data_IF_302034821838
#
_entry.id   IF_302034821838
#
_cell.length_a   1.000
_cell.length_b   1.000
_cell.length_c   1.000
_cell.angle_alpha   90.00
_cell.angle_beta   90.00
_cell.angle_gamma   90.00
#
_symmetry.space_group_name_H-M   'P 1'
#
loop_
_entity.id
_entity.type
_entity.pdbx_description
1 polymer ?
#
# COMPACT_ATOMS: atom_id res chain seq x y z
N UNK A 1 -29.57 -3.60 23.35
CA UNK A 1 -29.92 -3.54 21.53
C UNK A 1 -29.15 -4.35 20.84
N UNK A 2 -29.06 -5.87 20.48
CA UNK A 2 -27.85 -6.39 19.76
C UNK A 2 -27.70 -6.05 18.38
N UNK A 3 -26.69 -5.97 18.30
CA UNK A 3 -25.99 -5.99 17.25
C UNK A 3 -26.12 -7.07 16.10
N UNK A 4 -26.71 -6.82 15.25
CA UNK A 4 -26.98 -8.39 14.28
C UNK A 4 -25.61 -8.43 13.57
N UNK A 5 -24.78 -9.41 14.26
CA UNK A 5 -23.73 -10.14 13.10
C UNK A 5 -24.11 -10.58 12.21
N UNK A 6 -24.15 -10.22 10.71
CA UNK A 6 -24.05 -10.62 9.51
C UNK A 6 -23.23 -11.77 9.45
N UNK A 7 -23.14 -13.07 9.90
CA UNK A 7 -22.24 -13.80 9.64
C UNK A 7 -21.72 -13.94 8.19
N UNK A 8 -21.03 -13.30 7.61
CA UNK A 8 -20.25 -13.93 6.29
C UNK A 8 -19.73 -15.37 6.52
N UNK A 9 -20.67 -16.38 6.40
CA UNK A 9 -20.41 -17.54 5.66
C UNK A 9 -19.66 -17.87 4.64
N UNK A 10 -18.51 -16.79 4.48
CA UNK A 10 -17.02 -17.39 3.28
C UNK A 10 -16.65 -18.76 3.74
N UNK A 11 -16.45 -19.28 3.13
CA UNK A 11 -16.42 -20.68 3.02
C UNK A 11 -14.55 -21.25 3.31
N UNK A 12 -13.88 -20.05 3.95
CA UNK A 12 -13.00 -19.81 4.44
C UNK A 12 -12.49 -20.56 5.77
N UNK A 13 -11.69 -21.03 6.22
CA UNK A 13 -11.22 -21.14 7.57
C UNK A 13 -11.34 -19.39 8.19
N UNK A 14 -11.54 -19.28 9.72
CA UNK A 14 -11.01 -18.30 10.54
C UNK A 14 -9.84 -18.39 10.81
N UNK A 15 -8.96 -17.96 10.15
CA UNK A 15 -7.60 -16.88 10.04
C UNK A 15 -6.83 -16.57 11.40
N UNK A 16 -6.41 -17.16 12.30
CA UNK A 16 -6.08 -15.78 13.34
C UNK A 16 -4.98 -15.04 12.72
N UNK A 17 -4.80 -13.80 12.70
CA UNK A 17 -3.39 -12.73 12.49
C UNK A 17 -3.06 -12.28 13.66
N UNK A 18 -1.82 -12.66 13.30
CA UNK A 18 -0.56 -11.80 14.06
C UNK A 18 -0.83 -10.68 14.58
N UNK A 19 -0.40 -10.21 15.88
CA UNK A 19 -0.50 -8.73 16.65
C UNK A 19 0.71 -8.34 17.01
N UNK A 20 1.41 -8.76 16.39
CA UNK A 20 2.81 -8.28 16.89
C UNK A 20 3.86 -8.82 16.29
N UNK A 21 4.86 -8.65 16.09
CA UNK A 21 6.38 -8.78 15.80
C UNK A 21 7.04 -9.56 16.76
N UNK A 22 7.80 -10.23 16.77
CA UNK A 22 8.95 -10.79 18.04
C UNK A 22 9.93 -9.32 17.88
N UNK A 23 10.14 -9.05 19.62
CA UNK A 23 11.46 -8.18 19.34
C UNK A 23 12.45 -7.84 18.92
N UNK A 24 12.93 -7.15 18.53
CA UNK A 24 13.99 -6.72 17.56
C UNK A 24 15.49 -7.37 18.13
N UNK A 25 16.05 -8.48 17.56
CA UNK A 25 17.26 -9.08 17.56
C UNK A 25 18.56 -7.80 17.70
N UNK A 26 18.13 -6.95 16.90
CA UNK A 26 19.51 -5.83 16.55
C UNK A 26 18.39 -4.77 17.07
N UNK A 27 19.06 -3.96 18.15
CA UNK A 27 19.02 -2.50 18.63
C UNK A 27 19.25 -1.51 17.53
N UNK A 28 18.61 -0.47 17.20
CA UNK A 28 18.97 0.72 16.37
C UNK A 28 20.39 1.15 16.85
N UNK A 29 21.46 0.54 16.50
CA UNK A 29 22.64 1.62 16.72
C UNK A 29 22.88 3.20 16.00
N UNK A 30 23.10 4.00 16.84
CA UNK A 30 23.13 5.51 16.71
C UNK A 30 23.91 5.90 15.72
N UNK A 31 23.85 5.12 14.29
CA UNK A 31 24.61 5.56 13.15
C UNK A 31 23.48 6.65 12.79
N UNK A 32 24.11 7.62 12.26
CA UNK A 32 23.04 9.13 11.67
C UNK A 32 22.74 8.62 10.72
N UNK A 33 21.64 8.63 10.25
CA UNK A 33 20.78 9.16 9.16
C UNK A 33 21.83 9.73 7.92
N UNK A 34 22.17 10.66 8.54
CA UNK A 34 22.65 11.82 7.87
C UNK A 34 24.08 11.54 7.40
N UNK A 35 24.78 10.90 8.27
CA UNK A 35 26.49 10.69 8.16
C UNK A 35 26.43 9.29 6.96
N UNK A 36 25.11 8.90 6.56
CA UNK A 36 25.09 7.58 5.10
C UNK A 36 24.88 8.29 4.35
N UNK A 37 24.07 9.38 4.24
CA UNK A 37 23.39 10.02 3.12
C UNK A 37 23.82 11.36 2.36
N UNK A 38 24.66 12.24 3.55
CA UNK A 38 25.54 13.17 3.10
C UNK A 38 25.97 13.59 1.80
N UNK A 39 26.34 12.02 1.05
CA UNK A 39 27.51 12.51 -0.09
C UNK A 39 26.57 12.13 -0.95
N UNK A 40 24.98 12.29 -1.31
CA UNK A 40 23.79 11.86 -1.98
C UNK A 40 23.45 13.35 -2.08
N UNK A 41 23.76 14.12 -1.41
CA UNK A 41 23.02 15.48 -1.97
C UNK A 41 22.60 15.26 -3.41
N UNK A 42 21.32 16.00 -3.97
CA UNK A 42 21.14 15.81 -5.66
C UNK A 42 21.09 14.32 -5.76
N UNK A 43 21.11 13.14 -5.50
CA UNK A 43 21.11 12.11 -6.08
C UNK A 43 19.31 11.08 -5.84
N UNK A 44 19.16 10.22 -6.32
CA UNK A 44 18.39 9.15 -5.83
C UNK A 44 18.68 8.12 -4.74
N UNK A 45 17.84 8.19 -4.12
CA UNK A 45 18.14 7.48 -2.69
C UNK A 45 17.46 6.11 -2.73
N UNK A 46 16.52 5.89 -3.37
CA UNK A 46 16.52 4.71 -4.51
C UNK A 46 17.97 3.70 -4.11
N UNK A 47 18.69 4.08 -4.74
CA UNK A 47 19.98 3.65 -5.56
C UNK A 47 20.55 3.54 -4.54
N UNK A 48 20.73 4.30 -3.21
CA UNK A 48 21.84 4.25 -2.20
C UNK A 48 21.44 3.29 -1.39
N UNK A 49 22.61 2.28 -1.02
CA UNK A 49 22.81 0.93 -0.50
C UNK A 49 22.43 1.71 1.59
N UNK A 50 21.43 1.49 2.12
CA UNK A 50 21.25 1.90 3.26
C UNK A 50 21.82 0.19 4.28
N UNK A 51 22.07 0.94 5.16
CA UNK A 51 22.11 -0.49 6.66
C UNK A 51 21.14 -0.76 6.63
N UNK A 52 20.61 -2.53 6.90
CA UNK A 52 19.05 -2.67 7.31
C UNK A 52 18.53 -2.69 8.23
N UNK A 53 19.23 -1.87 9.62
CA UNK A 53 18.91 -0.78 10.21
C UNK A 53 18.25 0.43 10.16
N UNK A 54 18.20 0.71 8.61
CA UNK A 54 17.29 1.66 8.09
C UNK A 54 16.22 1.03 7.10
N UNK A 55 15.69 -0.16 7.01
CA UNK A 55 15.00 -0.99 6.62
C UNK A 55 13.58 -1.15 7.79
N UNK A 56 12.71 -0.81 7.46
CA UNK A 56 11.52 -1.19 7.68
C UNK A 56 11.18 -2.74 7.91
N UNK A 57 10.70 -3.76 8.33
CA UNK A 57 10.08 -5.34 8.11
C UNK A 57 9.21 -5.80 7.33
N UNK A 58 8.97 -5.30 6.36
CA UNK A 58 8.51 -4.88 5.01
C UNK A 58 9.15 -4.62 3.59
N UNK A 59 8.39 -5.25 2.96
CA UNK A 59 9.09 -5.12 1.37
C UNK A 59 8.38 -3.83 0.49
N UNK A 60 8.55 -3.34 -0.61
CA UNK A 60 7.43 -2.64 -1.34
C UNK A 60 6.57 -3.03 -1.70
N UNK A 61 6.20 -4.51 -2.09
CA UNK A 61 5.01 -4.88 -2.78
C UNK A 61 4.28 -5.02 -1.33
N UNK A 62 4.33 -5.05 -0.05
CA UNK A 62 3.92 -5.28 0.95
C UNK A 62 3.21 -4.03 1.16
N UNK A 63 4.21 -2.50 1.21
CA UNK A 63 3.82 -1.14 1.69
C UNK A 63 2.52 -0.94 0.28
N UNK A 64 2.74 -1.57 -1.04
CA UNK A 64 1.57 -1.26 -2.05
C UNK A 64 -0.15 -1.90 -1.48
N UNK A 65 0.15 -3.26 -0.15
CA UNK A 65 -1.21 -3.73 -0.37
C UNK A 65 -1.93 -2.74 1.19
N UNK A 66 -0.98 -2.01 1.89
CA UNK A 66 -1.35 -0.84 2.85
C UNK A 66 -2.52 0.12 2.84
N UNK A 67 -2.19 0.31 0.98
CA UNK A 67 -3.60 1.34 0.53
C UNK A 67 -4.82 0.86 0.62
N UNK A 68 -5.20 -0.67 1.18
CA UNK A 68 -6.14 -1.09 0.79
C UNK A 68 -6.51 -1.57 2.52
N UNK A 69 -6.08 -0.85 3.35
CA UNK A 69 -6.23 -0.91 5.11
C UNK A 69 -7.74 -0.07 4.87
N UNK A 70 -7.95 0.30 4.58
CA UNK A 70 -9.26 1.15 4.16
C UNK A 70 -10.16 0.65 3.55
N UNK A 71 -10.04 -0.29 2.67
CA UNK A 71 -11.23 -0.65 1.31
C UNK A 71 -12.03 -1.13 1.70
N UNK A 72 -13.05 -0.76 2.78
CA UNK A 72 -14.66 -0.99 3.36
C UNK A 72 -15.15 0.60 2.83
N UNK A 73 -14.66 1.82 2.75
CA UNK A 73 -14.66 2.57 1.75
C UNK A 73 -14.95 2.69 0.53
N UNK A 74 -14.42 1.70 -0.22
CA UNK A 74 -14.81 0.71 -1.79
C UNK A 74 -16.40 -0.42 -1.79
N UNK A 75 -16.27 -0.93 -0.90
CA UNK A 75 -17.48 -1.44 -0.28
C UNK A 75 -18.56 -0.26 -0.49
N UNK A 76 -18.67 0.77 0.47
CA UNK A 76 -19.65 1.62 0.90
C UNK A 76 -19.93 2.82 -0.50
N UNK A 77 -18.76 2.75 -1.17
CA UNK A 77 -19.12 3.64 -2.45
C UNK A 77 -19.94 2.87 -3.64
N UNK A 78 -19.40 1.02 -3.45
CA UNK A 78 -20.02 0.70 -4.33
C UNK A 78 -21.63 0.15 -3.97
N UNK A 79 -21.91 0.15 -2.78
CA UNK A 79 -23.32 0.40 -2.59
C UNK A 79 -24.03 1.71 -3.11
N UNK A 80 -23.35 2.51 -2.52
CA UNK A 80 -24.36 4.04 -3.03
C UNK A 80 -24.17 3.78 -4.97
N UNK A 81 -22.84 3.41 -5.55
CA UNK A 81 -23.17 3.73 -6.78
C UNK A 81 -24.71 2.73 -6.97
N UNK A 82 -25.07 1.24 -6.66
CA UNK A 82 -26.09 0.54 -6.75
C UNK A 82 -27.75 1.64 -6.65
N UNK A 83 -27.58 2.45 -5.49
CA UNK A 83 -28.43 3.13 -5.14
C UNK A 83 -28.83 4.43 -5.91
N UNK A 84 -27.73 4.83 -7.13
CA UNK A 84 -27.91 5.47 -7.60
C UNK A 84 -27.59 7.27 -7.22
N UNK A 85 -26.61 6.97 -6.28
CA UNK A 85 -25.92 7.99 -5.15
C UNK A 85 -24.22 8.20 -6.01
N UNK A 86 -24.51 9.03 -6.81
CA UNK A 86 -22.87 9.28 -7.14
C UNK A 86 -22.23 10.02 -6.56
N UNK A 87 -23.15 11.52 -5.74
CA UNK A 87 -22.09 11.84 -5.20
C UNK A 87 -21.34 11.26 -3.53
N UNK A 88 -22.12 10.37 -2.65
CA UNK A 88 -21.77 9.57 -2.05
C UNK A 88 -20.51 8.93 -2.34
N UNK A 89 -20.59 8.11 -3.74
CA UNK A 89 -19.79 7.11 -4.31
C UNK A 89 -18.65 7.40 -4.43
N UNK A 90 -18.54 8.78 -5.24
CA UNK A 90 -16.82 9.92 -5.02
C UNK A 90 -16.10 10.01 -3.62
N UNK A 91 -16.95 10.68 -2.93
CA UNK A 91 -16.98 11.16 -1.77
C UNK A 91 -16.28 9.53 -0.96
N UNK A 92 -16.99 8.51 -1.06
CA UNK A 92 -15.57 7.88 -0.49
C UNK A 92 -14.83 7.34 -1.43
N UNK A 93 -14.42 7.10 -2.42
CA UNK A 93 -13.27 7.02 -3.79
C UNK A 93 -12.28 8.00 -3.06
N UNK A 94 -12.83 9.31 -3.05
CA UNK A 94 -11.88 10.36 -2.24
C UNK A 94 -11.27 10.05 -1.04
N UNK A 95 -12.11 9.41 0.05
CA UNK A 95 -11.73 9.21 0.87
C UNK A 95 -10.44 7.90 1.07
N UNK A 96 -11.07 6.99 0.49
CA UNK A 96 -10.14 6.06 0.14
C UNK A 96 -8.41 6.26 -0.83
N UNK A 97 -8.84 7.21 -1.64
CA UNK A 97 -7.51 7.85 -1.89
C UNK A 97 -6.37 8.50 -1.21
N UNK A 98 -7.12 9.18 -0.41
CA UNK A 98 -6.46 9.87 0.55
C UNK A 98 -5.94 9.12 1.79
N UNK A 99 -6.47 7.79 2.10
CA UNK A 99 -6.48 7.21 3.40
C UNK A 99 -5.28 6.32 3.30
N UNK A 100 -4.59 5.40 2.06
CA UNK A 100 -3.39 5.41 1.54
C UNK A 100 -2.08 5.90 2.41
N UNK A 101 -2.43 7.50 2.78
CA UNK A 101 -1.38 8.01 3.45
C UNK A 101 -0.81 7.82 5.19
N UNK A 102 -2.51 7.54 5.02
CA UNK A 102 -2.50 7.55 6.26
C UNK A 102 -1.02 6.48 7.56
N UNK A 103 -1.05 5.46 6.58
CA UNK A 103 -0.30 4.46 6.94
C UNK A 103 1.76 4.86 7.03
N UNK A 104 1.60 6.10 7.00
CA UNK A 104 3.29 6.84 6.91
C UNK A 104 3.56 7.55 8.00
N UNK A 105 2.59 8.02 8.68
CA UNK A 105 2.95 8.76 9.99
C UNK A 105 3.98 7.64 10.44
N UNK A 106 4.87 7.89 11.14
CA UNK A 106 5.71 7.88 11.73
C UNK A 106 6.62 6.49 11.54
N UNK A 107 6.67 6.82 10.35
CA UNK A 107 7.90 5.63 9.35
C UNK A 107 8.62 6.23 8.80
N UNK A 108 9.79 6.04 9.16
CA UNK A 108 11.04 6.94 8.61
C UNK A 108 12.06 6.26 7.81
N UNK A 109 11.83 4.47 7.65
CA UNK A 109 12.66 3.78 7.44
C UNK A 109 12.19 3.29 6.40
N UNK A 110 12.41 2.89 4.72
CA UNK A 110 12.86 2.61 4.02
C UNK A 110 12.06 1.19 3.83
N UNK A 111 11.08 0.77 2.65
CA UNK A 111 11.12 -0.50 2.43
C UNK A 111 12.00 -1.61 1.70
N UNK A 112 11.87 -2.77 1.98
CA UNK A 112 12.75 -3.59 1.27
C UNK A 112 12.51 -3.33 -0.24
N UNK A 113 13.69 -3.32 -0.99
CA UNK A 113 13.44 -3.12 -2.24
C UNK A 113 13.36 -4.69 -2.96
N UNK A 114 12.01 -4.79 -3.48
CA UNK A 114 12.12 -6.61 -4.28
C UNK A 114 12.82 -6.87 -4.48
N UNK A 115 13.27 -8.41 -5.19
CA UNK A 115 13.68 -8.79 -6.32
C UNK A 115 13.31 -8.68 -7.46
N UNK A 116 13.87 -8.51 -8.61
CA UNK A 116 13.20 -8.82 -9.84
C UNK A 116 12.05 -10.05 -10.05
N UNK A 117 10.94 -9.56 -9.88
CA UNK A 117 9.75 -10.99 -9.99
C UNK A 117 9.41 -11.73 -8.90
N UNK A 118 10.22 -10.74 -7.51
CA UNK A 118 9.58 -10.94 -6.78
C UNK A 118 8.24 -11.10 -6.66
N UNK A 119 6.99 -11.59 -5.47
CA UNK A 119 6.03 -11.66 -5.72
C UNK A 119 5.26 -11.13 -4.12
N UNK A 120 4.07 -10.84 -4.13
CA UNK A 120 3.77 -10.74 -2.91
C UNK A 120 1.78 -10.86 -2.85
N UNK A 121 1.29 -11.92 -2.18
CA UNK A 121 -0.17 -11.95 -1.86
C UNK A 121 -0.13 -11.67 -0.70
N UNK A 122 -2.05 -11.08 -0.99
CA UNK A 122 -2.45 -11.46 0.51
C UNK A 122 -4.11 -11.42 0.30
N UNK A 123 -4.55 -12.51 1.42
CA UNK A 123 -6.17 -13.09 0.97
C UNK A 123 -6.63 -12.26 2.49
N UNK A 124 -7.78 -11.94 2.31
CA UNK A 124 -8.43 -11.29 3.61
C UNK A 124 -9.84 -11.36 3.24
N UNK A 125 -10.66 -13.11 3.11
CA UNK A 125 -11.69 -12.94 3.06
C UNK A 125 -12.71 -12.47 3.96
N UNK A 126 -12.84 -12.07 5.07
CA UNK A 126 -13.33 -11.17 6.25
C UNK A 126 -13.69 -10.17 5.63
N UNK A 127 -12.88 -9.13 4.95
CA UNK A 127 -12.54 -8.51 4.43
C UNK A 127 -13.23 -8.18 2.78
N UNK A 128 -13.45 -9.57 1.96
CA UNK A 128 -13.47 -9.87 0.84
C UNK A 128 -12.47 -9.03 -0.43
N UNK A 129 -11.32 -9.31 0.23
CA UNK A 129 -9.89 -9.02 -0.46
C UNK A 129 -8.99 -9.77 -1.35
N UNK A 130 -8.69 -10.03 -2.69
CA UNK A 130 -7.83 -10.59 -2.75
C UNK A 130 -6.63 -10.02 -3.63
N UNK A 131 -5.24 -9.71 -3.15
CA UNK A 131 -4.54 -9.04 -3.20
C UNK A 131 -3.39 -9.62 -4.10
N UNK A 132 -2.87 -9.10 -5.39
CA UNK A 132 -1.45 -9.71 -5.74
C UNK A 132 -0.50 -8.77 -6.35
N UNK A 133 0.41 -8.54 -5.98
CA UNK A 133 1.42 -7.49 -6.62
C UNK A 133 2.86 -8.50 -6.88
N UNK A 134 3.95 -7.54 -7.93
CA UNK A 134 5.40 -8.15 -8.63
C UNK A 134 5.95 -6.77 -9.08
N UNK A 135 6.91 -7.45 -8.76
CA UNK A 135 8.19 -6.20 -9.25
C UNK A 135 8.61 -6.66 -10.50
N UNK A 136 7.96 -6.61 -11.45
CA UNK A 136 7.47 -5.99 -12.64
C UNK A 136 9.03 -5.60 -13.61
N UNK A 137 9.86 -4.85 -13.09
CA UNK A 137 11.18 -3.71 -13.30
C UNK A 137 11.84 -3.76 -12.25
N UNK A 138 12.98 -3.78 -12.57
CA UNK A 138 14.36 -3.20 -11.69
C UNK A 138 15.18 -2.06 -12.21
N UNK A 139 14.90 -1.42 -13.62
CA UNK A 139 15.77 -0.04 -13.61
C UNK A 139 14.50 0.82 -15.14
N UNK A 140 13.76 1.43 -14.84
CA UNK A 140 13.42 1.64 -13.32
C UNK A 140 12.33 0.66 -12.76
N UNK A 141 12.49 0.62 -11.00
CA UNK A 141 11.73 -0.02 -10.08
C UNK A 141 10.31 0.11 -10.62
N UNK A 142 9.95 -0.64 -10.68
CA UNK A 142 8.45 -1.02 -11.05
C UNK A 142 7.91 -1.98 -10.62
N UNK A 143 6.85 -1.47 -9.82
CA UNK A 143 5.67 -2.49 -9.13
C UNK A 143 4.29 -2.47 -9.76
N UNK A 144 3.94 -3.86 -10.19
CA UNK A 144 2.54 -3.47 -10.47
C UNK A 144 1.37 -4.73 -9.31
N UNK A 145 0.46 -4.07 -8.99
CA UNK A 145 -0.79 -5.00 -8.45
C UNK A 145 -1.74 -5.40 -8.80
N UNK A 146 -2.87 -6.05 -8.22
CA UNK A 146 -4.26 -6.01 -8.36
C UNK A 146 -4.88 -6.97 -7.46
N UNK A 147 -5.79 -5.95 -7.52
CA UNK A 147 -7.08 -6.44 -5.95
C UNK A 147 -8.11 -6.65 -6.56
N UNK A 148 -9.25 -7.36 -5.85
CA UNK A 148 -10.55 -7.60 -6.51
C UNK A 148 -10.92 -7.49 -4.95
N UNK A 149 -12.20 -6.53 -5.06
CA UNK A 149 -13.07 -6.50 -3.79
C UNK A 149 -14.51 -7.06 -4.17
N UNK A 150 -15.51 -6.37 -3.49
CA UNK A 150 -16.85 -6.94 -3.16
C UNK A 150 -17.33 -6.01 -4.39
N UNK A 151 -17.41 -6.46 -6.06
CA UNK A 151 -17.63 -5.63 -7.00
C UNK A 151 -17.35 -4.34 -7.45
N UNK A 152 -15.81 -4.44 -7.00
CA UNK A 152 -14.88 -3.19 -7.03
C UNK A 152 -13.84 -4.26 -8.02
N UNK A 153 -12.56 -3.60 -8.32
CA UNK A 153 -11.21 -3.74 -9.02
C UNK A 153 -10.45 -2.39 -8.89
N UNK A 154 -9.19 -2.92 -7.95
CA UNK A 154 -8.13 -1.81 -7.86
C UNK A 154 -6.64 -2.15 -8.12
N UNK A 155 -5.76 -1.56 -9.40
CA UNK A 155 -4.90 -1.85 -9.65
C UNK A 155 -4.01 -0.66 -9.92
N UNK A 156 -2.81 -0.64 -10.27
CA UNK A 156 -2.05 0.31 -10.69
C UNK A 156 -0.53 -0.16 -11.06
N UNK A 157 0.22 0.36 -11.20
CA UNK A 157 1.38 0.75 -11.49
C UNK A 157 2.01 1.29 -10.31
N UNK A 158 3.26 1.11 -9.78
CA UNK A 158 3.86 2.16 -8.39
C UNK A 158 5.39 2.29 -9.03
N UNK A 159 6.30 3.17 -9.14
CA UNK A 159 7.65 3.75 -8.86
C UNK A 159 7.72 4.80 -8.21
N UNK A 160 8.57 4.61 -7.40
CA UNK A 160 8.58 5.42 -6.11
C UNK A 160 10.26 6.42 -6.14
N UNK A 161 9.66 7.19 -7.32
CA UNK A 161 10.72 8.75 -7.60
C UNK A 161 11.32 9.49 -6.38
N UNK A 162 12.61 9.41 -5.43
CA UNK A 162 13.54 9.93 -4.48
C UNK A 162 14.18 11.16 -4.74
N UNK A 163 14.10 12.27 -4.49
CA UNK A 163 15.04 13.15 -4.44
C UNK A 163 15.68 13.68 -3.01
N UNK A 164 16.52 13.76 -2.86
CA UNK A 164 17.43 14.22 -1.62
C UNK A 164 17.98 15.73 -2.00
N UNK A 165 17.05 17.05 -1.11
CA UNK A 165 17.35 17.90 -1.36
C UNK A 165 18.57 18.79 -0.47
N UNK A 166 19.30 17.44 -0.05
CA UNK A 166 20.25 18.01 1.73
C UNK A 166 19.45 18.54 2.91
N UNK A 167 18.09 18.70 2.97
CA UNK A 167 17.90 18.73 4.28
C UNK A 167 16.45 17.85 4.07
N UNK A 168 15.84 17.38 3.14
CA UNK A 168 14.46 17.26 3.02
C UNK A 168 14.62 15.81 1.93
N UNK A 169 13.73 14.72 1.85
CA UNK A 169 13.73 13.98 0.83
C UNK A 169 12.47 14.25 0.88
N UNK A 170 12.31 14.10 -0.90
CA UNK A 170 10.87 14.11 -1.25
C UNK A 170 10.98 12.92 -2.08
N UNK A 171 9.66 12.29 -1.67
CA UNK A 171 9.52 11.25 -2.48
C UNK A 171 7.79 11.29 -3.09
N UNK A 172 8.05 11.04 -4.70
CA UNK A 172 7.45 11.10 -5.31
C UNK A 172 6.52 9.81 -6.27
N UNK A 173 5.73 9.31 -5.80
CA UNK A 173 5.05 8.07 -6.01
C UNK A 173 4.92 8.44 -7.61
N UNK A 174 4.85 7.67 -8.29
CA UNK A 174 4.57 7.67 -10.33
C UNK A 174 3.63 6.51 -10.70
N UNK A 175 2.33 6.68 -10.96
CA UNK A 175 2.13 5.61 -11.35
C UNK A 175 0.18 6.50 -11.68
N UNK A 176 -0.45 5.60 -12.25
CA UNK A 176 -1.78 5.89 -12.25
C UNK A 176 -2.46 4.49 -11.49
N UNK A 177 -3.23 4.82 -10.51
CA UNK A 177 -4.12 4.37 -9.38
C UNK A 177 -5.38 3.90 -10.40
N UNK A 178 -6.34 3.09 -10.60
CA UNK A 178 -7.43 2.61 -11.07
C UNK A 178 -8.38 2.29 -10.64
N UNK A 179 -9.31 2.21 -10.48
CA UNK A 179 -10.73 1.49 -9.56
C UNK A 179 -11.84 1.26 -10.53
N UNK A 180 -11.92 0.04 -11.27
CA UNK A 180 -13.06 -0.32 -11.87
C UNK A 180 -14.41 -0.96 -10.75
N UNK A 181 -15.53 -0.32 -10.97
CA UNK A 181 -16.43 -1.30 -10.47
C UNK A 181 -17.34 -1.70 -11.42
N UNK A 182 -18.35 -3.00 -11.18
CA UNK A 182 -19.11 -4.00 -12.17
C UNK A 182 -19.79 -2.86 -12.29
N UNK A 183 -20.36 -1.95 -12.45
CA UNK A 183 -21.13 -1.12 -13.34
C UNK A 183 -20.49 -0.31 -14.58
N UNK A 184 -18.78 -0.42 -14.80
CA UNK A 184 -18.01 -0.02 -15.82
C UNK A 184 -18.19 0.99 -15.33
N UNK A 185 -17.99 2.05 -14.42
CA UNK A 185 -17.62 3.46 -13.68
C UNK A 185 -16.36 2.49 -12.91
N UNK A 186 -15.17 4.17 -13.78
CA UNK A 186 -14.13 4.07 -13.42
C UNK A 186 -13.42 5.38 -12.85
N UNK A 187 -12.67 5.19 -12.09
CA UNK A 187 -11.92 6.40 -11.12
C UNK A 187 -10.14 6.36 -11.68
N UNK A 188 -9.53 7.49 -11.72
CA UNK A 188 -8.30 7.18 -11.63
C UNK A 188 -7.54 8.45 -11.00
N UNK A 189 -6.16 8.08 -10.07
CA UNK A 189 -5.85 9.51 -9.74
C UNK A 189 -4.28 8.89 -9.22
N UNK A 190 -3.52 9.44 -9.16
CA UNK A 190 -2.11 9.52 -8.86
C UNK A 190 -1.46 9.90 -7.30
#
# INVERSE_FOLDING_TARGET
>A
MHGDKEDCDSGYPQIERRKKLPDPVLREKGVSLWSLIKDNVGKDLTRVCLPVYFNEPISSLQKCFEDLEYSDLLDRAYKYGKEGNSLQRILNVAAFAVSGYSSSEGRHCKPFNPLLGETFEADYPEKGLRFFSEKVSHHPTLLAFHCEGKGWKFWGDSNLRSKFSGRSIQLDPVGVLTLEFDDGETFQWS
#
